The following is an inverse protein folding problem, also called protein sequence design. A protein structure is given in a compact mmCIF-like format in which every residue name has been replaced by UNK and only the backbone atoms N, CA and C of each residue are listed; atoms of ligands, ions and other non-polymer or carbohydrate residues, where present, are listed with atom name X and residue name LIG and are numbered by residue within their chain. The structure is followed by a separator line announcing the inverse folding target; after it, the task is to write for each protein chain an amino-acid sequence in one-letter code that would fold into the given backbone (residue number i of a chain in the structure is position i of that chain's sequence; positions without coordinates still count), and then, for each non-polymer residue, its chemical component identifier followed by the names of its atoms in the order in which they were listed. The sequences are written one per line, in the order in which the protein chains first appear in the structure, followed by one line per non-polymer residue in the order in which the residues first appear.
data_IF_923714116552
#
_entry.id   IF_923714116552
#
_cell.length_a   1.000
_cell.length_b   1.000
_cell.length_c   1.000
_cell.angle_alpha   90.00
_cell.angle_beta   90.00
_cell.angle_gamma   90.00
#
_symmetry.space_group_name_H-M   'P 1'
#
loop_
_entity.id
_entity.type
_entity.pdbx_description
1 polymer ?
#
# COMPACT_ATOMS: atom_id res chain seq x y z
N UNK A 1 31.38 -0.36 -0.91
CA UNK A 1 30.59 -0.60 -0.89
C UNK A 1 30.05 -2.23 -1.82
N UNK A 2 31.14 -2.08 -3.03
CA UNK A 2 31.20 -3.04 -3.89
C UNK A 2 31.33 -4.36 -2.88
N UNK A 3 32.44 -4.27 -2.12
CA UNK A 3 32.85 -5.22 -1.62
C UNK A 3 31.45 -6.06 -0.39
N UNK A 4 30.77 -5.17 -0.28
CA UNK A 4 29.46 -5.95 0.96
C UNK A 4 28.28 -6.54 -0.17
N UNK A 5 28.80 -6.34 -1.39
CA UNK A 5 27.61 -7.18 -1.82
C UNK A 5 27.78 -8.25 -2.26
N UNK A 6 29.03 -8.56 -2.50
CA UNK A 6 29.44 -10.06 -2.45
C UNK A 6 29.20 -11.29 -1.40
N UNK A 7 29.46 -10.41 0.00
CA UNK A 7 29.11 -10.87 1.36
C UNK A 7 27.83 -10.55 1.92
N UNK A 8 26.82 -10.08 0.70
CA UNK A 8 25.76 -10.21 1.03
C UNK A 8 24.45 -11.22 0.84
N UNK A 9 24.05 -11.81 1.71
CA UNK A 9 23.83 -13.36 1.88
C UNK A 9 21.97 -12.86 1.68
N UNK A 10 21.87 -13.52 0.43
CA UNK A 10 20.23 -13.20 -0.47
C UNK A 10 19.60 -14.70 0.61
N UNK A 11 19.03 -14.61 1.83
CA UNK A 11 18.38 -15.68 2.53
C UNK A 11 17.21 -16.00 2.06
N UNK A 12 16.57 -17.48 2.95
CA UNK A 12 15.62 -18.17 1.74
C UNK A 12 14.53 -17.18 1.08
N UNK A 13 14.09 -15.74 1.59
CA UNK A 13 13.54 -14.46 0.87
C UNK A 13 13.78 -14.08 -0.64
N UNK A 14 12.66 -13.65 -1.23
CA UNK A 14 13.07 -13.02 -2.69
C UNK A 14 13.00 -11.59 -1.90
N UNK A 15 14.55 -11.53 -2.70
CA UNK A 15 15.33 -10.04 -2.93
C UNK A 15 15.08 -9.17 -3.95
N UNK A 16 14.64 -8.21 -3.93
CA UNK A 16 13.92 -7.40 -5.23
C UNK A 16 15.12 -6.64 -5.77
N UNK A 17 16.19 -6.50 -5.26
CA UNK A 17 17.49 -5.70 -5.95
C UNK A 17 18.51 -6.96 -6.69
N UNK A 18 18.56 -8.08 -5.82
CA UNK A 18 19.84 -8.73 -5.90
C UNK A 18 19.22 -10.71 -6.32
N UNK A 19 19.88 -10.94 -7.79
CA UNK A 19 19.49 -12.07 -7.84
C UNK A 19 20.12 -13.45 -7.20
N UNK A 20 20.05 -14.44 -7.42
CA UNK A 20 20.70 -15.85 -6.66
C UNK A 20 21.90 -15.99 -7.47
N UNK A 21 22.36 -15.15 -8.52
CA UNK A 21 23.47 -15.14 -9.11
C UNK A 21 24.21 -14.17 -8.36
N UNK A 22 23.81 -13.60 -7.49
CA UNK A 22 24.72 -12.68 -7.39
C UNK A 22 25.07 -11.30 -7.23
N UNK A 23 23.73 -11.10 -8.99
CA UNK A 23 24.06 -9.75 -9.33
C UNK A 23 22.67 -8.95 -9.10
N UNK A 24 22.70 -7.54 -9.62
CA UNK A 24 21.83 -7.29 -9.81
C UNK A 24 20.80 -7.27 -11.04
N UNK A 25 19.17 -7.24 -10.44
CA UNK A 25 17.90 -7.68 -11.09
C UNK A 25 18.11 -6.59 -12.40
N UNK A 26 17.46 -7.15 -13.41
CA UNK A 26 17.50 -5.97 -15.06
C UNK A 26 16.90 -4.67 -14.54
N UNK A 27 15.89 -4.92 -13.66
CA UNK A 27 15.08 -3.61 -13.21
C UNK A 27 15.63 -2.88 -12.11
N UNK A 28 16.52 -3.38 -11.30
CA UNK A 28 17.52 -2.86 -10.37
C UNK A 28 18.50 -2.19 -10.58
N UNK A 29 19.25 -2.60 -11.55
CA UNK A 29 20.86 -2.58 -11.88
C UNK A 29 20.78 -1.23 -12.17
N UNK A 30 19.79 -0.05 -12.84
CA UNK A 30 20.35 1.22 -12.79
C UNK A 30 20.88 1.90 -11.10
N UNK A 31 19.33 1.22 -10.28
CA UNK A 31 19.74 2.17 -8.86
C UNK A 31 20.73 1.60 -7.97
N UNK A 32 21.01 0.07 -8.34
CA UNK A 32 22.14 -0.51 -7.63
C UNK A 32 23.46 -0.11 -7.94
N UNK A 33 23.53 0.41 -9.08
CA UNK A 33 24.92 0.49 -9.59
C UNK A 33 24.92 2.05 -9.10
N UNK A 34 23.66 2.71 -9.16
CA UNK A 34 24.30 3.77 -8.37
C UNK A 34 24.16 3.58 -6.70
N UNK A 35 23.52 3.21 -5.79
CA UNK A 35 23.61 3.48 -4.30
C UNK A 35 24.99 2.26 -4.25
N UNK A 36 25.43 1.61 -5.16
CA UNK A 36 26.80 0.77 -4.58
C UNK A 36 27.84 1.73 -4.59
N UNK A 37 27.90 2.90 -5.74
CA UNK A 37 28.60 3.95 -6.11
C UNK A 37 28.93 4.85 -5.11
N UNK A 38 27.76 5.16 -4.12
CA UNK A 38 28.19 6.09 -3.10
C UNK A 38 29.14 5.45 -1.80
N UNK A 39 29.76 6.39 -1.09
CA UNK A 39 30.69 5.74 0.02
C UNK A 39 29.80 6.36 1.30
N UNK A 40 30.00 6.29 2.32
CA UNK A 40 29.65 6.16 3.61
C UNK A 40 29.08 7.18 4.13
N UNK A 41 30.27 8.50 3.34
CA UNK A 41 29.61 9.67 3.80
C UNK A 41 28.24 10.54 3.29
N UNK A 42 28.48 10.15 1.64
CA UNK A 42 27.19 10.24 0.87
C UNK A 42 25.99 9.67 1.04
N UNK A 43 26.11 8.06 1.86
CA UNK A 43 24.56 7.52 2.22
C UNK A 43 24.08 8.55 3.46
N UNK A 44 25.12 8.65 4.34
CA UNK A 44 24.93 9.12 5.57
C UNK A 44 23.92 10.63 5.49
N UNK A 45 24.32 11.28 4.24
CA UNK A 45 24.12 12.38 3.89
C UNK A 45 22.68 12.54 3.08
N UNK A 46 22.19 11.20 2.66
CA UNK A 46 21.21 11.45 2.09
C UNK A 46 20.38 10.58 3.30
N UNK A 47 20.43 10.05 3.73
CA UNK A 47 20.25 9.42 5.55
C UNK A 47 19.59 10.64 5.93
N UNK A 48 20.46 11.84 6.18
CA UNK A 48 19.86 13.33 6.96
C UNK A 48 18.98 13.92 6.11
N UNK A 49 19.20 13.93 5.07
CA UNK A 49 18.51 14.94 4.40
C UNK A 49 17.06 14.22 4.09
N UNK A 50 16.96 12.78 4.40
CA UNK A 50 15.52 12.24 3.78
C UNK A 50 15.15 12.23 5.23
N UNK A 51 15.65 12.27 6.27
CA UNK A 51 14.76 12.26 7.98
C UNK A 51 14.91 13.83 7.96
N UNK A 52 15.52 14.54 7.52
CA UNK A 52 15.27 16.74 7.33
C UNK A 52 14.07 16.61 6.81
N UNK A 53 13.48 16.24 5.46
CA UNK A 53 12.84 16.31 4.74
C UNK A 53 11.46 16.16 5.00
N UNK A 54 11.12 15.00 6.12
CA UNK A 54 10.09 14.06 6.70
C UNK A 54 10.40 14.80 7.71
N UNK A 55 10.80 15.61 8.54
CA UNK A 55 10.79 16.17 9.58
C UNK A 55 9.71 18.04 9.48
N UNK A 56 10.56 18.85 8.60
CA UNK A 56 10.17 19.24 7.72
C UNK A 56 8.54 19.41 7.41
N UNK A 57 8.27 18.21 6.90
CA UNK A 57 6.65 18.38 6.33
C UNK A 57 5.84 17.90 7.43
N UNK A 58 6.38 18.31 8.62
CA UNK A 58 5.61 17.88 9.97
C UNK A 58 5.47 16.22 9.97
N UNK A 59 5.52 15.15 9.22
CA UNK A 59 5.42 14.01 8.94
C UNK A 59 5.54 12.94 10.35
N UNK A 60 4.49 12.77 10.94
CA UNK A 60 4.93 11.53 12.12
C UNK A 60 4.22 10.51 12.22
N UNK A 61 4.26 9.54 13.50
CA UNK A 61 3.43 8.46 13.21
C UNK A 61 3.18 8.36 15.18
N UNK A 62 2.01 7.90 15.17
CA UNK A 62 1.95 7.41 17.21
C UNK A 62 2.54 6.17 17.31
N UNK A 63 2.73 5.82 17.70
CA UNK A 63 3.22 4.25 18.71
C UNK A 63 1.76 4.34 19.56
N UNK A 64 0.44 3.14 19.26
CA UNK A 64 -0.39 2.96 19.87
C UNK A 64 0.43 1.99 21.19
N UNK A 65 1.29 2.27 22.20
CA UNK A 65 1.82 1.77 22.93
C UNK A 65 0.52 2.01 24.48
N UNK A 66 0.31 0.90 26.19
CA UNK A 66 -0.19 1.51 27.02
C UNK A 66 0.84 2.68 27.65
N UNK A 67 1.68 2.95 27.45
CA UNK A 67 2.62 4.27 27.89
C UNK A 67 2.95 4.68 27.29
N UNK A 68 1.22 5.76 26.80
CA UNK A 68 1.20 7.28 26.00
C UNK A 68 2.03 7.90 26.91
N UNK A 69 2.96 8.83 27.24
CA UNK A 69 3.56 10.30 27.05
C UNK A 69 3.19 10.67 25.85
N UNK A 70 2.63 11.98 26.45
CA UNK A 70 1.80 13.08 25.81
C UNK A 70 3.04 14.09 24.87
N UNK A 71 2.81 14.01 23.67
CA UNK A 71 4.11 14.65 23.25
C UNK A 71 5.64 13.69 22.07
N UNK A 72 5.66 12.44 22.40
CA UNK A 72 6.40 11.81 21.79
C UNK A 72 5.99 11.08 20.24
N UNK A 73 5.31 12.09 19.97
CA UNK A 73 5.08 11.89 18.28
C UNK A 73 6.92 11.14 17.51
N UNK A 74 6.89 10.54 17.03
CA UNK A 74 7.94 9.61 16.33
C UNK A 74 8.10 10.02 14.68
N UNK A 75 9.34 10.63 14.84
CA UNK A 75 9.39 10.92 13.12
C UNK A 75 9.03 9.42 11.88
N UNK A 76 8.25 9.56 11.46
CA UNK A 76 8.26 8.67 10.10
C UNK A 76 9.44 7.94 9.51
N UNK A 77 9.72 7.07 9.96
CA UNK A 77 10.85 5.63 9.50
C UNK A 77 10.61 5.77 7.86
N UNK A 78 11.50 6.27 7.12
CA UNK A 78 11.44 6.15 5.70
C UNK A 78 12.84 5.72 5.67
N UNK A 79 12.89 4.51 5.05
CA UNK A 79 14.19 3.69 3.97
C UNK A 79 14.33 4.43 2.87
N UNK A 80 15.23 5.04 2.75
CA UNK A 80 15.66 5.75 1.10
C UNK A 80 15.42 4.78 -0.01
N UNK A 81 16.22 3.86 0.33
CA UNK A 81 16.38 2.46 -0.84
C UNK A 81 14.96 2.14 -1.14
N UNK A 82 14.50 2.63 -2.80
CA UNK A 82 13.00 2.51 -3.01
C UNK A 82 12.73 1.05 -3.08
N UNK A 83 11.33 0.81 -3.11
CA UNK A 83 10.88 -0.75 -3.99
C UNK A 83 10.57 -0.22 -5.35
N UNK A 84 11.32 -0.93 -6.24
CA UNK A 84 11.26 -1.45 -7.40
C UNK A 84 9.84 -2.44 -7.72
N UNK A 85 8.61 -1.55 -8.50
CA UNK A 85 7.77 -2.61 -9.08
C UNK A 85 7.49 -2.26 -10.38
N UNK A 86 7.83 -3.37 -11.26
CA UNK A 86 7.45 -3.15 -12.59
C UNK A 86 6.17 -3.20 -12.81
N UNK A 87 5.66 -2.16 -14.03
CA UNK A 87 4.35 -2.08 -14.47
C UNK A 87 3.77 -3.19 -14.95
N UNK A 88 4.61 -4.38 -15.60
CA UNK A 88 3.76 -5.34 -15.61
C UNK A 88 3.51 -6.33 -14.28
N UNK A 89 4.26 -6.38 -13.85
CA UNK A 89 4.29 -6.97 -12.56
C UNK A 89 3.04 -6.12 -11.65
N UNK A 90 3.08 -4.84 -11.96
CA UNK A 90 2.04 -4.00 -10.81
C UNK A 90 0.60 -4.22 -11.42
N UNK A 91 0.53 -4.54 -12.78
CA UNK A 91 -0.60 -4.52 -13.87
C UNK A 91 -1.45 -6.04 -13.55
N UNK A 92 -0.67 -6.93 -13.42
CA UNK A 92 -0.74 -8.34 -12.69
C UNK A 92 -1.99 -8.57 -11.13
N UNK A 93 -1.22 -7.69 -10.00
CA UNK A 93 -1.33 -7.20 -8.73
C UNK A 93 -2.85 -6.92 -9.41
N UNK A 94 -2.81 -5.41 -9.92
CA UNK A 94 -4.13 -4.44 -10.19
C UNK A 94 -5.35 -5.35 -10.96
N UNK A 95 -5.17 -6.29 -11.31
CA UNK A 95 -6.18 -7.03 -12.09
C UNK A 95 -6.82 -7.92 -10.94
N UNK A 96 -6.07 -8.22 -10.09
CA UNK A 96 -6.55 -9.35 -8.61
C UNK A 96 -6.93 -8.86 -7.67
N UNK A 97 -6.08 -7.60 -7.64
CA UNK A 97 -7.22 -7.01 -6.49
C UNK A 97 -8.66 -5.92 -6.58
N UNK A 98 -8.81 -5.82 -8.17
CA UNK A 98 -9.92 -5.28 -8.64
C UNK A 98 -10.90 -6.48 -8.46
N UNK A 99 -10.69 -7.43 -9.21
CA UNK A 99 -11.20 -8.38 -9.06
C UNK A 99 -11.56 -9.05 -7.39
N UNK A 100 -10.69 -9.14 -6.34
CA UNK A 100 -10.97 -8.97 -5.32
C UNK A 100 -12.12 -8.49 -4.50
N UNK A 101 -11.72 -6.92 -4.83
CA UNK A 101 -12.16 -6.30 -3.99
C UNK A 101 -14.18 -6.00 -4.83
N UNK A 102 -14.70 -6.63 -5.54
CA UNK A 102 -15.79 -7.01 -6.46
C UNK A 102 -16.24 -8.06 -5.93
N UNK A 103 -15.43 -8.83 -5.73
CA UNK A 103 -15.95 -9.73 -5.27
C UNK A 103 -16.65 -9.86 -3.44
N UNK A 104 -15.35 -9.19 -3.00
CA UNK A 104 -15.68 -8.54 -1.38
C UNK A 104 -17.23 -7.48 -1.50
N UNK A 105 -17.28 -7.03 -2.23
CA UNK A 105 -18.65 -5.89 -2.17
C UNK A 105 -19.93 -7.29 -2.30
N UNK A 106 -19.98 -7.89 -3.06
CA UNK A 106 -20.96 -8.71 -3.62
C UNK A 106 -21.17 -9.61 -2.56
N UNK A 107 -20.19 -9.99 -1.73
CA UNK A 107 -20.18 -10.92 -0.99
C UNK A 107 -20.94 -9.95 0.70
N UNK A 108 -20.03 -8.79 0.80
CA UNK A 108 -21.25 -8.02 1.79
C UNK A 108 -22.65 -7.47 1.47
N UNK A 109 -22.93 -7.48 0.22
CA UNK A 109 -24.47 -6.68 -0.71
C UNK A 109 -25.30 -8.43 -0.32
N UNK A 110 -24.63 -9.75 -0.69
CA UNK A 110 -25.93 -10.90 -0.19
C UNK A 110 -25.50 -10.51 1.28
N UNK A 111 -24.77 -10.79 2.35
CA UNK A 111 -25.05 -10.76 3.72
C UNK A 111 -26.42 -9.81 4.59
N UNK A 112 -26.39 -8.55 3.52
CA UNK A 112 -27.57 -8.02 3.59
C UNK A 112 -28.85 -7.93 3.24
N UNK A 113 -28.66 -8.47 2.24
CA UNK A 113 -29.81 -8.63 1.73
C UNK A 113 -30.38 -10.70 1.15
N UNK A 114 -29.69 -11.35 0.04
CA UNK A 114 -30.75 -12.64 0.07
C UNK A 114 -29.93 -13.58 1.03
N UNK A 115 -28.33 -13.34 1.24
CA UNK A 115 -27.78 -13.98 2.35
C UNK A 115 -27.61 -15.52 1.99
N UNK A 116 -27.70 -15.65 0.38
CA UNK A 116 -27.44 -16.82 -0.20
C UNK A 116 -26.06 -17.71 -0.21
N UNK A 117 -25.27 -16.74 0.27
CA UNK A 117 -23.36 -17.48 0.60
C UNK A 117 -23.70 -18.37 1.70
N UNK A 118 -24.13 -17.32 3.02
CA UNK A 118 -24.64 -17.95 4.65
C UNK A 118 -25.73 -19.32 4.20
N UNK A 119 -26.67 -18.92 3.44
CA UNK A 119 -27.41 -20.25 3.50
C UNK A 119 -26.62 -21.79 2.39
N UNK A 120 -26.19 -21.75 1.57
CA UNK A 120 -25.27 -22.68 0.63
C UNK A 120 -24.17 -22.80 0.98
N UNK A 121 -23.07 -22.48 1.89
CA UNK A 121 -21.99 -22.38 2.59
C UNK A 121 -22.29 -23.19 3.88
N UNK A 122 -21.41 -24.08 4.39
CA UNK A 122 -21.22 -25.02 5.59
C UNK A 122 -20.22 -24.08 6.94
N UNK A 123 -20.41 -22.53 6.14
CA UNK A 123 -20.07 -21.75 7.44
C UNK A 123 -20.87 -21.53 8.37
N UNK A 124 -20.76 -21.54 9.58
CA UNK A 124 -21.62 -20.95 10.73
C UNK A 124 -21.79 -19.36 10.48
N UNK A 125 -23.19 -19.17 10.12
CA UNK A 125 -23.97 -18.03 9.79
C UNK A 125 -23.48 -16.78 11.08
N UNK A 126 -23.76 -17.36 12.44
CA UNK A 126 -23.22 -16.84 13.79
C UNK A 126 -21.67 -15.69 13.65
N UNK A 127 -20.85 -16.05 12.86
CA UNK A 127 -19.33 -15.58 12.86
C UNK A 127 -19.76 -14.66 12.05
N UNK A 128 -20.83 -14.21 11.40
CA UNK A 128 -21.06 -12.86 10.38
C UNK A 128 -22.15 -12.37 11.60
N UNK A 129 -23.02 -12.60 11.46
CA UNK A 129 -24.99 -12.31 11.75
C UNK A 129 -24.47 -11.54 13.29
N UNK A 130 -23.85 -12.41 14.35
CA UNK A 130 -23.67 -11.71 15.63
C UNK A 130 -22.11 -11.27 15.64
N UNK A 131 -21.91 -10.73 14.98
CA UNK A 131 -20.74 -9.88 14.84
C UNK A 131 -20.76 -8.72 15.34
N UNK A 132 -20.13 -7.75 16.23
CA UNK A 132 -20.74 -6.18 16.41
C UNK A 132 -20.09 -5.55 14.98
N UNK A 133 -19.48 -5.96 14.43
CA UNK A 133 -19.47 -5.56 13.43
C UNK A 133 -21.10 -5.40 12.17
N UNK A 134 -21.36 -6.40 12.20
CA UNK A 134 -23.12 -6.55 11.19
C UNK A 134 -23.96 -5.79 11.82
N UNK A 135 -24.61 -4.72 11.56
CA UNK A 135 -25.47 -3.67 11.59
C UNK A 135 -26.89 -4.20 11.06
N UNK A 136 -27.95 -4.37 11.89
CA UNK A 136 -29.42 -4.87 11.43
C UNK A 136 -30.08 -3.64 10.78
N UNK A 137 -29.78 -2.91 11.13
CA UNK A 137 -30.31 -2.01 10.53
C UNK A 137 -30.07 -1.30 8.71
N UNK A 138 -29.12 -2.24 8.58
CA UNK A 138 -28.58 -2.09 7.00
C UNK A 138 -29.06 -3.47 6.17
N UNK A 139 -29.85 -4.26 6.93
CA UNK A 139 -30.82 -5.36 6.35
C UNK A 139 -31.70 -4.84 5.16
N UNK A 140 -32.03 -4.95 3.75
CA UNK A 140 -32.55 -4.71 2.83
C UNK A 140 -31.96 -3.17 2.31
N UNK A 141 -30.91 -3.26 2.44
CA UNK A 141 -30.03 -2.05 1.71
C UNK A 141 -29.93 -2.22 0.48
N UNK A 142 -30.39 -1.30 -0.25
CA UNK A 142 -29.86 -1.61 -1.87
C UNK A 142 -28.43 -0.11 -1.99
N UNK A 143 -27.29 -0.24 -1.94
CA UNK A 143 -26.09 0.56 -2.50
C UNK A 143 -25.97 0.87 -4.17
N UNK A 144 -26.18 1.96 -4.58
CA UNK A 144 -25.85 2.66 -5.65
C UNK A 144 -24.32 2.06 -6.24
N UNK A 145 -24.71 1.44 -7.22
CA UNK A 145 -23.18 0.51 -7.89
C UNK A 145 -22.55 -1.06 -7.20
N UNK A 146 -23.65 -1.24 -6.27
CA UNK A 146 -22.87 -1.96 -4.70
C UNK A 146 -21.30 -1.80 -4.09
N UNK A 147 -21.73 -0.23 -3.85
CA UNK A 147 -20.04 -0.03 -3.26
C UNK A 147 -20.42 0.02 -1.67
N UNK A 148 -20.65 -1.06 -0.99
CA UNK A 148 -20.65 -1.18 0.29
C UNK A 148 -19.20 -0.83 0.52
N UNK A 149 -17.94 -1.61 0.34
CA UNK A 149 -16.42 -1.12 0.98
C UNK A 149 -16.17 -0.01 -0.24
N UNK A 150 -16.18 1.76 0.22
CA UNK A 150 -15.89 2.34 -1.00
C UNK A 150 -14.36 2.51 -1.41
N UNK A 151 -13.88 2.30 -0.02
CA UNK A 151 -12.12 2.53 -0.17
C UNK A 151 -11.81 1.08 0.30
N UNK A 152 -10.71 0.77 -0.07
CA UNK A 152 -10.30 -0.90 0.04
C UNK A 152 -8.75 -0.48 0.33
N UNK A 153 -8.10 -1.21 1.53
CA UNK A 153 -6.35 -1.13 1.67
C UNK A 153 -6.19 -2.58 1.55
N UNK A 154 -5.49 -3.17 0.27
CA UNK A 154 -5.13 -4.40 0.42
C UNK A 154 -3.56 -4.91 0.68
N UNK A 155 -3.37 -5.27 1.87
CA UNK A 155 -1.85 -5.67 2.33
C UNK A 155 -1.31 -6.72 1.53
N UNK A 156 -0.66 -6.48 0.82
CA UNK A 156 0.31 -7.12 0.10
C UNK A 156 1.99 -7.66 0.67
N UNK A 157 1.88 -9.40 0.40
CA UNK A 157 3.30 -9.66 0.77
C UNK A 157 4.28 -9.93 -0.36
N UNK A 158 5.44 -10.54 -0.50
CA UNK A 158 5.63 -11.11 -1.87
C UNK A 158 6.66 -12.18 -0.91
N UNK A 159 6.27 -13.71 -1.68
CA UNK A 159 6.56 -14.55 -1.38
C UNK A 159 8.01 -14.54 -1.86
N UNK A 160 8.64 -15.79 -1.37
CA UNK A 160 10.33 -16.44 -1.80
C UNK A 160 10.16 -16.62 -3.10
N UNK A 161 9.40 -16.80 -4.11
CA UNK A 161 9.33 -17.00 -5.72
C UNK A 161 9.10 -15.55 -6.45
N UNK A 162 8.79 -14.51 -5.61
CA UNK A 162 8.80 -13.05 -5.94
C UNK A 162 7.20 -12.86 -6.72
N UNK A 163 6.28 -13.90 -5.88
CA UNK A 163 4.68 -13.55 -6.42
C UNK A 163 4.04 -12.76 -5.23
N UNK A 164 3.77 -12.12 -5.71
CA UNK A 164 2.66 -11.08 -4.58
C UNK A 164 0.89 -11.81 -4.29
N UNK A 165 1.14 -12.00 -2.98
CA UNK A 165 0.37 -12.60 -1.96
C UNK A 165 -1.04 -11.31 -1.23
N UNK A 166 -2.36 -11.58 -1.47
CA UNK A 166 -3.04 -10.42 -0.30
C UNK A 166 -2.97 -11.39 1.16
N UNK A 167 -2.08 -10.35 2.03
CA UNK A 167 -2.14 -10.64 3.90
C UNK A 167 -3.65 -10.94 4.51
N UNK A 168 -4.25 -9.41 4.03
CA UNK A 168 -5.58 -8.91 4.48
C UNK A 168 -6.16 -7.97 3.42
N UNK A 169 -7.53 -7.68 3.98
CA UNK A 169 -8.53 -6.51 3.51
C UNK A 169 -8.67 -5.73 4.23
N UNK A 170 -8.72 -4.24 4.38
CA UNK A 170 -9.54 -3.56 4.74
C UNK A 170 -10.06 -2.53 4.12
N UNK A 171 -11.79 -3.23 4.62
CA UNK A 171 -12.62 -3.18 4.02
C UNK A 171 -13.35 -1.31 5.20
N UNK A 172 -13.11 -1.18 6.10
CA UNK A 172 -13.15 -0.12 6.50
C UNK A 172 -12.17 0.85 7.29
N UNK A 173 -12.55 1.79 7.13
CA UNK A 173 -11.28 2.65 7.44
C UNK A 173 -9.80 2.62 7.34
N UNK A 174 -9.06 2.37 5.66
CA UNK A 174 -7.73 1.63 5.70
C UNK A 174 -7.27 2.88 5.36
N UNK A 175 -6.04 3.09 6.34
CA UNK A 175 -5.22 4.36 6.62
C UNK A 175 -3.76 4.35 5.75
N UNK A 176 -3.12 5.08 5.68
CA UNK A 176 -1.47 4.77 5.61
C UNK A 176 -1.37 5.48 3.94
N UNK A 177 -2.39 5.51 3.26
CA UNK A 177 -2.38 6.38 1.58
C UNK A 177 -1.35 7.72 1.53
N UNK A 178 -1.57 8.29 2.64
CA UNK A 178 -0.55 9.61 2.69
C UNK A 178 0.29 9.48 3.21
N UNK A 179 1.13 8.64 3.83
CA UNK A 179 2.33 8.33 3.95
C UNK A 179 2.98 8.04 2.82
N UNK A 180 2.17 7.13 1.47
CA UNK A 180 2.86 6.63 0.40
C UNK A 180 3.08 8.34 -0.33
N UNK A 181 1.66 9.02 -0.49
CA UNK A 181 1.87 10.06 -0.98
C UNK A 181 3.32 11.24 -0.30
N UNK A 182 3.67 11.45 0.16
CA UNK A 182 4.80 11.84 1.00
C UNK A 182 6.05 11.35 1.05
N UNK A 183 6.32 10.21 0.93
CA UNK A 183 7.03 9.59 0.97
C UNK A 183 7.69 9.19 -0.49
N UNK A 184 6.73 9.49 -1.36
CA UNK A 184 6.81 9.76 -2.82
C UNK A 184 7.48 11.33 -3.24
N UNK A 185 7.32 12.04 -2.28
CA UNK A 185 7.21 13.71 -2.07
C UNK A 185 8.94 13.78 -2.10
N UNK A 186 9.04 13.17 -0.87
CA UNK A 186 10.53 13.30 -0.28
C UNK A 186 11.53 12.54 -0.81
N UNK A 187 11.04 11.16 -1.66
CA UNK A 187 12.13 10.24 -2.61
C UNK A 187 12.63 11.14 -4.00
N UNK A 188 11.03 12.45 -4.51
CA UNK A 188 11.84 13.07 -5.40
C UNK A 188 12.65 14.04 -5.38
N UNK A 189 12.49 14.22 -4.30
CA UNK A 189 13.93 15.94 -3.32
C UNK A 189 15.33 15.10 -3.11
N UNK A 190 15.22 13.84 -2.56
CA UNK A 190 15.94 13.08 -2.94
C UNK A 190 16.89 12.42 -3.58
N UNK A 191 15.92 12.08 -4.78
CA UNK A 191 16.58 11.40 -5.84
C UNK A 191 16.40 11.72 -7.31
N UNK A 192 16.22 13.07 -7.49
CA UNK A 192 15.59 13.79 -8.54
C UNK A 192 16.06 12.92 -9.85
N UNK A 193 16.87 12.57 -10.35
CA UNK A 193 17.64 11.73 -11.20
C UNK A 193 17.05 10.30 -11.31
N UNK A 194 16.50 9.79 -10.69
CA UNK A 194 16.13 8.33 -10.35
C UNK A 194 14.80 8.49 -11.24
N UNK A 195 13.89 9.55 -10.64
CA UNK A 195 12.64 9.76 -11.02
C UNK A 195 12.69 10.25 -13.23
N UNK A 196 13.75 10.86 -12.95
CA UNK A 196 13.77 11.20 -14.70
C UNK A 196 13.93 10.18 -15.28
N UNK A 197 14.74 9.03 -14.76
CA UNK A 197 15.56 7.74 -15.43
C UNK A 197 14.87 6.69 -15.90
N UNK A 198 13.09 6.07 -14.49
CA UNK A 198 12.96 5.04 -14.31
C UNK A 198 11.20 5.39 -14.86
N UNK A 199 11.27 6.35 -15.57
CA UNK A 199 9.80 6.95 -15.86
C UNK A 199 8.97 6.44 -15.23
N UNK A 200 8.85 6.64 -13.58
CA UNK A 200 8.28 6.40 -12.32
C UNK A 200 6.68 7.07 -12.64
N UNK A 201 5.88 6.08 -12.19
CA UNK A 201 4.28 6.29 -12.49
C UNK A 201 4.02 7.19 -11.59
N UNK A 202 3.28 8.76 -11.83
CA UNK A 202 2.63 9.50 -10.64
C UNK A 202 1.78 9.21 -10.24
N UNK A 203 1.49 9.67 -8.65
CA UNK A 203 0.55 8.86 -8.02
C UNK A 203 -0.16 10.17 -7.67
N UNK A 204 0.51 11.27 -7.51
CA UNK A 204 0.21 12.83 -6.95
C UNK A 204 -1.74 13.00 -7.66
N UNK A 205 -2.05 12.12 -8.75
CA UNK A 205 -3.73 12.63 -8.36
C UNK A 205 -4.55 11.55 -7.78
N UNK A 206 -4.03 10.95 -6.86
CA UNK A 206 -4.83 9.98 -5.70
C UNK A 206 -6.24 11.04 -5.28
N UNK A 207 -5.91 11.82 -4.26
CA UNK A 207 -6.61 12.55 -3.88
C UNK A 207 -8.12 13.42 -4.61
N UNK A 208 -7.66 13.57 -5.83
CA UNK A 208 -8.91 14.15 -7.14
C UNK A 208 -9.68 12.29 -7.58
N UNK A 209 -8.78 11.69 -7.84
CA UNK A 209 -9.41 10.32 -7.69
C UNK A 209 -10.14 10.05 -7.06
N UNK A 210 -9.97 9.76 -5.85
CA UNK A 210 -10.83 9.47 -4.88
C UNK A 210 -11.89 10.15 -4.54
N UNK A 211 -11.71 11.77 -4.04
CA UNK A 211 -12.91 12.45 -4.13
C UNK A 211 -13.81 12.51 -5.43
N UNK A 212 -13.49 12.31 -6.45
CA UNK A 212 -14.51 12.00 -7.63
C UNK A 212 -15.48 10.58 -7.61
N UNK A 213 -14.12 9.72 -6.76
CA UNK A 213 -14.77 8.03 -6.73
C UNK A 213 -16.29 8.39 -5.78
N UNK A 214 -15.67 8.80 -4.52
CA UNK A 214 -16.47 9.06 -3.46
C UNK A 214 -17.89 9.98 -3.91
N UNK A 215 -17.83 10.67 -4.63
CA UNK A 215 -18.93 11.83 -5.07
C UNK A 215 -19.89 10.74 -6.24
N UNK A 216 -19.23 10.14 -7.03
CA UNK A 216 -19.81 8.79 -8.25
C UNK A 216 -20.52 7.91 -7.24
N UNK A 217 -20.31 7.52 -5.99
CA UNK A 217 -20.95 6.37 -5.11
C UNK A 217 -21.30 7.04 -4.00
N UNK A 218 -21.75 8.22 -3.80
CA UNK A 218 -22.54 8.99 -2.84
C UNK A 218 -23.68 9.52 -3.41
N UNK A 219 -24.68 9.74 -2.95
CA UNK A 219 -25.97 10.50 -3.21
C UNK A 219 -25.74 12.09 -3.64
N UNK A 220 -24.64 12.52 -2.92
CA UNK A 220 -24.44 14.44 -3.07
C UNK A 220 -24.67 14.47 -4.37
N UNK A 221 -24.25 13.29 -5.09
CA UNK A 221 -23.92 13.81 -6.54
C UNK A 221 -25.24 14.24 -7.46
N UNK A 222 -26.45 13.96 -7.00
CA UNK A 222 -27.97 13.97 -7.41
C UNK A 222 -28.49 15.68 -7.03
N UNK A 223 -28.22 15.97 -5.97
CA UNK A 223 -28.21 17.50 -5.14
C UNK A 223 -27.31 18.64 -5.85
N UNK A 224 -26.38 18.43 -6.65
CA UNK A 224 -25.84 19.40 -7.44
C UNK A 224 -26.55 19.40 -9.15
N UNK A 225 -27.50 18.94 -9.32
CA UNK A 225 -28.08 19.37 -10.54
C UNK A 225 -29.39 20.17 -10.82
#
# INVERSE_FOLDING_TARGET
MASHIKDYITSPFFDEYISASKGFRPHTKKIGKYLTSLNGKQLTEINNATESAIKSMGISFRVYSEEYIEGQDRSWPLDFIPRIIRKREWERVERGLRQRVKALNLFIEDCYNDQNFLKDSDMDESLILDSPAFKNYCLGVKLKHNSWASICGSDLIKDKDGIFYVLEDNLRVPSGVSYMLENRTVMKRVFPELFQHYGVMPVSAYPDKLYNCLLYTSDAADESS
#
